data_IF_241413574000
#
_entry.id   IF_241413574000
#
_cell.length_a   1.000
_cell.length_b   1.000
_cell.length_c   1.000
_cell.angle_alpha   90.00
_cell.angle_beta   90.00
_cell.angle_gamma   90.00
#
_symmetry.space_group_name_H-M   'P 1'
#
loop_
_entity.id
_entity.type
_entity.pdbx_description
1 polymer ?
#
# COMPACT_ATOMS: atom_id res chain seq x y z
N UNK A 1 20.20 -4.38 -4.35
CA UNK A 1 20.34 -3.49 -5.46
C UNK A 1 20.37 -4.29 -6.88
N UNK A 2 22.30 -4.57 -6.49
CA UNK A 2 22.47 -5.69 -7.40
C UNK A 2 23.98 -5.34 -6.96
N UNK A 3 24.78 -6.24 -8.47
CA UNK A 3 25.95 -6.52 -7.92
C UNK A 3 27.32 -5.72 -9.19
N UNK A 4 28.56 -5.41 -9.10
CA UNK A 4 29.24 -5.17 -10.82
C UNK A 4 30.11 -6.04 -11.08
N UNK A 5 30.72 -6.96 -11.65
CA UNK A 5 31.54 -7.84 -12.07
C UNK A 5 32.09 -6.98 -13.29
N UNK A 6 33.94 -6.98 -13.02
CA UNK A 6 34.23 -6.79 -14.46
C UNK A 6 34.84 -7.87 -14.92
N UNK A 7 35.05 -7.92 -16.73
CA UNK A 7 36.09 -8.61 -17.19
C UNK A 7 36.95 -8.06 -18.15
N UNK A 8 38.37 -8.49 -17.89
CA UNK A 8 38.89 -9.01 -17.16
C UNK A 8 38.87 -8.24 -15.62
N UNK A 9 38.67 -8.99 -14.21
CA UNK A 9 39.21 -8.63 -13.11
C UNK A 9 40.58 -8.22 -12.99
N UNK A 10 40.75 -6.97 -12.76
CA UNK A 10 42.23 -6.58 -12.71
C UNK A 10 42.20 -5.20 -11.32
N UNK A 11 43.22 -5.22 -10.51
CA UNK A 11 43.62 -4.00 -9.89
C UNK A 11 43.71 -2.30 -10.93
N UNK A 12 44.66 -2.91 -12.20
CA UNK A 12 44.54 -2.04 -13.09
C UNK A 12 44.90 -2.65 -14.30
N UNK A 13 44.27 -1.20 -15.55
CA UNK A 13 43.71 -1.64 -16.64
C UNK A 13 44.87 -0.83 -17.50
N UNK A 14 45.55 -1.02 -18.69
CA UNK A 14 46.23 -0.42 -19.71
C UNK A 14 45.27 0.09 -20.34
N UNK A 15 45.86 1.31 -21.11
CA UNK A 15 45.35 2.32 -21.75
C UNK A 15 44.80 1.48 -23.24
N UNK A 16 43.50 1.99 -23.48
CA UNK A 16 42.97 1.47 -24.56
C UNK A 16 42.56 -0.30 -24.17
N UNK A 17 42.99 -0.82 -23.37
CA UNK A 17 42.58 -1.97 -22.55
C UNK A 17 41.00 -1.93 -22.76
N UNK A 18 40.37 -3.27 -23.22
CA UNK A 18 38.93 -3.35 -23.31
C UNK A 18 38.44 -4.22 -21.83
N UNK A 19 37.46 -3.83 -21.44
CA UNK A 19 36.58 -4.38 -20.74
C UNK A 19 35.34 -4.14 -20.72
N UNK A 20 34.73 -5.30 -20.18
CA UNK A 20 33.07 -5.79 -19.90
C UNK A 20 32.76 -6.14 -18.46
N UNK A 21 31.70 -5.05 -18.41
CA UNK A 21 31.33 -4.71 -17.25
C UNK A 21 29.79 -5.53 -17.09
N UNK A 22 29.80 -6.29 -15.82
CA UNK A 22 27.87 -6.88 -15.93
C UNK A 22 27.50 -6.65 -14.87
N UNK A 23 26.23 -5.85 -14.97
CA UNK A 23 25.30 -6.04 -13.52
C UNK A 23 24.35 -6.93 -13.38
N UNK A 24 24.38 -7.53 -12.19
CA UNK A 24 23.38 -8.40 -11.57
C UNK A 24 22.38 -7.82 -10.64
N UNK A 25 21.43 -7.60 -11.17
CA UNK A 25 20.30 -7.34 -10.20
C UNK A 25 20.04 -8.34 -9.24
N UNK A 26 19.66 -8.13 -7.58
CA UNK A 26 19.44 -8.91 -6.30
C UNK A 26 17.34 -8.81 -6.40
N UNK A 27 17.49 -9.92 -5.96
CA UNK A 27 15.57 -10.25 -6.13
C UNK A 27 15.19 -8.96 -5.44
N UNK A 28 14.19 -8.53 -6.59
CA UNK A 28 13.12 -7.43 -6.05
C UNK A 28 13.52 -6.35 -5.99
N UNK A 29 14.85 -6.14 -7.33
CA UNK A 29 15.31 -4.68 -7.82
C UNK A 29 15.52 -5.61 -9.37
N UNK A 30 15.48 -4.51 -10.22
CA UNK A 30 16.03 -4.48 -11.34
C UNK A 30 16.89 -3.37 -12.44
N UNK A 31 17.91 -3.61 -13.04
CA UNK A 31 19.00 -2.90 -13.52
C UNK A 31 18.31 -1.78 -14.37
N UNK A 32 18.91 -0.48 -13.98
CA UNK A 32 18.11 0.64 -15.65
C UNK A 32 19.03 0.98 -16.39
N UNK A 33 20.60 1.40 -15.65
CA UNK A 33 20.99 1.75 -16.67
C UNK A 33 23.27 2.33 -15.79
N UNK A 34 23.70 1.59 -17.16
CA UNK A 34 25.29 2.26 -16.09
C UNK A 34 25.43 3.95 -16.21
N UNK A 35 25.88 4.21 -15.60
CA UNK A 35 26.17 6.05 -15.59
C UNK A 35 27.94 6.27 -15.29
N UNK A 36 28.57 7.12 -16.60
CA UNK A 36 29.63 7.76 -15.97
C UNK A 36 29.90 9.22 -15.65
N UNK A 37 30.00 9.54 -14.64
CA UNK A 37 30.03 10.96 -13.98
C UNK A 37 28.69 11.36 -14.09
N UNK A 38 27.31 10.73 -13.84
CA UNK A 38 26.28 10.92 -14.11
C UNK A 38 25.07 10.81 -14.91
N UNK A 39 26.28 10.89 -16.22
CA UNK A 39 25.68 10.31 -17.40
C UNK A 39 25.12 8.89 -18.13
N UNK A 40 24.05 8.74 -18.76
CA UNK A 40 23.47 7.20 -18.70
C UNK A 40 24.68 6.80 -20.15
N UNK A 41 25.65 5.89 -19.89
CA UNK A 41 26.08 5.45 -21.27
C UNK A 41 25.90 3.96 -21.50
N UNK A 42 24.91 3.35 -21.69
CA UNK A 42 24.20 2.24 -21.64
C UNK A 42 23.32 1.60 -20.67
N UNK A 43 22.45 1.06 -21.86
CA UNK A 43 21.17 0.75 -20.63
C UNK A 43 21.18 -1.07 -20.68
N UNK A 44 21.90 -1.61 -21.17
CA UNK A 44 22.08 -3.15 -21.39
C UNK A 44 22.91 -3.62 -20.24
N UNK A 45 22.30 -4.29 -19.77
CA UNK A 45 23.45 -4.73 -18.31
C UNK A 45 24.45 -5.51 -18.55
N UNK A 46 25.23 -5.47 -19.44
CA UNK A 46 26.50 -5.60 -19.79
C UNK A 46 26.94 -4.63 -20.34
N UNK A 47 27.95 -4.16 -20.20
CA UNK A 47 28.56 -2.60 -21.35
C UNK A 47 30.75 -3.07 -21.18
N UNK A 48 30.53 -2.84 -22.82
CA UNK A 48 31.98 -3.28 -22.87
C UNK A 48 32.52 -1.85 -23.61
N UNK A 49 33.74 -1.49 -22.99
CA UNK A 49 34.36 -0.22 -23.28
C UNK A 49 35.82 -0.20 -23.15
N UNK A 50 36.26 0.82 -23.93
CA UNK A 50 37.79 0.90 -23.83
C UNK A 50 38.51 1.71 -22.64
N UNK A 51 39.68 1.47 -21.74
CA UNK A 51 40.19 1.70 -20.75
C UNK A 51 40.85 3.40 -20.83
N UNK A 52 40.13 4.51 -21.24
CA UNK A 52 41.40 5.24 -21.63
C UNK A 52 41.58 6.37 -20.38
N UNK A 53 40.75 6.47 -19.36
CA UNK A 53 41.13 7.70 -18.23
C UNK A 53 40.27 6.38 -16.58
N UNK A 54 41.13 6.76 -15.49
CA UNK A 54 39.83 6.87 -14.34
C UNK A 54 38.69 6.57 -14.73
N UNK A 55 38.19 5.93 -14.48
CA UNK A 55 36.66 6.22 -14.45
C UNK A 55 35.90 5.32 -13.35
N UNK A 56 34.99 6.31 -12.65
CA UNK A 56 33.92 5.79 -12.31
C UNK A 56 32.62 4.69 -12.76
N UNK A 57 32.44 3.86 -12.65
CA UNK A 57 31.23 3.32 -13.59
C UNK A 57 30.40 2.68 -12.54
N UNK A 58 28.86 3.82 -12.63
CA UNK A 58 28.37 3.11 -11.84
C UNK A 58 26.57 2.12 -12.12
N UNK A 59 26.17 1.09 -11.89
CA UNK A 59 25.08 0.19 -12.42
C UNK A 59 24.18 1.22 -11.17
N UNK A 60 23.12 1.39 -12.26
CA UNK A 60 21.97 1.77 -11.24
C UNK A 60 21.00 1.06 -11.38
N UNK A 61 20.31 0.86 -10.07
CA UNK A 61 19.03 -0.21 -10.12
C UNK A 61 18.05 0.14 -9.26
N UNK A 62 16.71 0.23 -9.64
CA UNK A 62 15.72 -0.01 -8.96
C UNK A 62 14.47 -0.93 -8.35
N UNK A 63 13.85 -0.73 -7.19
CA UNK A 63 12.61 -1.93 -6.38
C UNK A 63 11.96 -2.08 -8.16
N UNK A 64 11.95 -3.32 -8.24
CA UNK A 64 11.05 -3.68 -9.30
C UNK A 64 9.75 -3.37 -8.44
N UNK A 65 8.79 -3.15 -9.02
CA UNK A 65 7.14 -2.86 -8.24
C UNK A 65 6.65 -4.23 -8.57
N UNK A 66 6.29 -4.60 -7.43
CA UNK A 66 5.53 -5.91 -7.29
C UNK A 66 4.02 -5.44 -8.31
N UNK A 67 3.14 -5.94 -9.01
CA UNK A 67 2.12 -5.41 -9.23
C UNK A 67 1.39 -5.77 -8.01
N UNK A 68 0.33 -4.12 -7.66
CA UNK A 68 -0.63 -4.45 -6.50
C UNK A 68 -1.68 -5.37 -7.03
N UNK A 69 -1.74 -6.27 -6.43
CA UNK A 69 -2.67 -7.41 -6.04
C UNK A 69 -3.96 -6.24 -5.47
N UNK A 70 -5.25 -6.01 -6.59
CA UNK A 70 -6.24 -5.26 -6.53
C UNK A 70 -7.34 -6.39 -6.23
N UNK A 71 -8.06 -6.08 -5.14
CA UNK A 71 -9.24 -7.03 -4.93
C UNK A 71 -10.69 -6.36 -4.55
N UNK A 72 -11.88 -6.90 -5.17
CA UNK A 72 -13.30 -6.51 -5.13
C UNK A 72 -13.66 -6.26 -3.72
N UNK A 73 -14.40 -5.34 -3.00
CA UNK A 73 -15.08 -5.04 -1.79
C UNK A 73 -16.48 -5.18 -2.48
N UNK A 74 -17.53 -5.51 -2.13
CA UNK A 74 -18.85 -5.27 -2.35
C UNK A 74 -19.55 -4.97 -1.03
N UNK A 75 -20.34 -4.31 -1.01
CA UNK A 75 -21.27 -4.03 0.27
C UNK A 75 -23.11 -4.21 0.04
N UNK A 76 -23.65 -4.92 0.53
CA UNK A 76 -25.61 -5.13 0.43
C UNK A 76 -26.04 -4.83 1.42
N UNK A 77 -27.13 -4.55 1.72
CA UNK A 77 -28.11 -4.68 2.77
C UNK A 77 -28.56 -5.67 2.35
N UNK A 78 -29.67 -6.56 3.26
CA UNK A 78 -30.07 -7.89 2.95
C UNK A 78 -31.63 -7.49 2.74
N UNK A 79 -32.43 -5.98 2.61
CA UNK A 79 -33.41 -5.58 2.28
C UNK A 79 -33.01 -4.24 2.05
N UNK A 80 -33.25 -3.56 0.57
CA UNK A 80 -32.78 -2.68 0.25
C UNK A 80 -33.84 -1.49 0.82
N UNK A 81 -35.77 -2.00 1.31
CA UNK A 81 -36.21 -1.07 2.18
C UNK A 81 -36.21 -0.67 3.31
N UNK A 82 -34.92 -1.73 4.26
CA UNK A 82 -34.24 -1.64 5.54
C UNK A 82 -33.34 -0.68 5.85
N UNK A 83 -32.57 -0.43 4.99
CA UNK A 83 -31.11 0.48 5.08
C UNK A 83 -30.79 0.50 3.36
N UNK A 84 -29.53 1.40 3.96
CA UNK A 84 -28.13 1.62 2.76
C UNK A 84 -27.19 1.30 3.44
N UNK A 85 -26.16 1.37 2.27
CA UNK A 85 -24.85 0.60 2.44
C UNK A 85 -24.21 1.72 1.50
N UNK A 86 -22.74 1.93 1.81
CA UNK A 86 -21.65 2.26 1.16
C UNK A 86 -20.30 1.88 1.82
N UNK A 87 -19.02 2.14 0.84
CA UNK A 87 -18.11 2.09 1.35
C UNK A 87 -17.17 3.58 1.51
N UNK A 88 -16.27 3.60 2.25
CA UNK A 88 -15.47 4.86 2.57
C UNK A 88 -13.97 4.53 2.62
N UNK A 89 -12.98 4.92 1.40
CA UNK A 89 -13.31 5.17 0.57
C UNK A 89 -14.31 4.40 -0.86
N UNK A 90 -14.73 4.73 -1.41
CA UNK A 90 -16.01 4.10 -2.42
C UNK A 90 -14.57 4.16 -3.91
N UNK A 91 -14.12 3.02 -3.85
CA UNK A 91 -13.73 2.26 -5.45
C UNK A 91 -13.80 0.75 -6.05
N UNK A 92 -13.52 1.33 -7.21
CA UNK A 92 -13.82 -0.18 -7.93
C UNK A 92 -13.39 -1.50 -7.58
N UNK A 93 -11.84 -1.34 -6.73
CA UNK A 93 -11.12 -2.20 -6.43
C UNK A 93 -9.81 -1.17 -5.32
N UNK A 94 -9.42 -2.21 -4.27
CA UNK A 94 -8.69 -2.31 -3.38
C UNK A 94 -7.28 -2.84 -3.36
N UNK A 95 -6.02 -2.18 -2.93
CA UNK A 95 -5.22 -2.78 -2.34
C UNK A 95 -4.93 -3.83 -1.38
N UNK A 96 -4.40 -4.80 -1.41
CA UNK A 96 -3.67 -5.37 -0.08
C UNK A 96 -3.58 -4.55 0.90
N UNK A 97 -4.11 -4.58 1.93
CA UNK A 97 -3.41 -3.83 3.25
C UNK A 97 -4.41 -2.44 3.07
N UNK A 98 -4.81 -2.14 2.14
CA UNK A 98 -5.57 -0.76 2.69
C UNK A 98 -6.68 -0.82 3.66
N UNK A 99 -6.94 0.08 4.47
CA UNK A 99 -8.29 0.64 5.22
C UNK A 99 -9.65 1.37 4.90
N UNK A 100 -10.57 0.23 4.88
CA UNK A 100 -11.86 0.27 3.93
C UNK A 100 -12.74 0.47 5.06
N UNK A 101 -13.92 1.42 5.44
CA UNK A 101 -14.86 1.51 6.09
C UNK A 101 -16.34 0.72 5.48
N UNK A 102 -17.05 0.15 5.90
CA UNK A 102 -18.42 -0.05 5.33
C UNK A 102 -19.11 0.61 6.59
N UNK A 103 -20.32 1.27 6.02
CA UNK A 103 -20.74 2.18 6.61
C UNK A 103 -22.61 1.98 6.53
N UNK A 104 -23.17 1.61 7.65
CA UNK A 104 -24.53 0.73 6.95
C UNK A 104 -25.47 2.16 7.73
N UNK A 105 -26.58 2.53 7.10
CA UNK A 105 -27.88 3.52 7.49
C UNK A 105 -28.96 2.73 7.44
N UNK A 106 -29.67 2.89 8.57
CA UNK A 106 -30.93 2.39 8.73
C UNK A 106 -31.90 3.10 8.21
N UNK A 107 -32.89 2.89 7.69
CA UNK A 107 -34.26 3.59 7.17
C UNK A 107 -35.45 3.50 8.31
N UNK A 108 -35.96 4.74 8.06
CA UNK A 108 -37.21 4.85 9.38
C UNK A 108 -38.02 3.40 9.30
N UNK A 109 -38.14 3.26 11.20
CA UNK A 109 -38.73 1.79 11.27
C UNK A 109 -37.98 0.48 11.51
N UNK A 110 -36.96 0.61 11.00
CA UNK A 110 -35.65 -0.23 10.76
C UNK A 110 -34.33 0.06 11.96
N UNK A 111 -33.71 -0.73 12.39
CA UNK A 111 -32.35 -0.75 12.93
C UNK A 111 -31.19 -1.41 12.57
N UNK A 112 -29.99 -1.32 12.12
CA UNK A 112 -28.91 -2.31 11.65
C UNK A 112 -28.63 -3.58 13.12
N UNK A 113 -28.33 -4.52 12.50
CA UNK A 113 -28.00 -5.46 13.85
C UNK A 113 -26.56 -6.08 13.57
N UNK A 114 -26.02 -6.13 12.15
CA UNK A 114 -24.79 -6.69 11.87
C UNK A 114 -24.08 -6.86 10.87
N UNK A 115 -23.14 -6.62 10.58
CA UNK A 115 -21.89 -7.16 9.20
C UNK A 115 -22.18 -8.56 9.57
N UNK A 116 -22.32 -8.90 7.89
CA UNK A 116 -21.59 -10.22 8.07
C UNK A 116 -20.63 -10.65 6.61
N UNK A 117 -20.09 -11.58 6.50
CA UNK A 117 -19.56 -12.21 5.23
C UNK A 117 -19.52 -13.53 4.93
N UNK A 118 -19.99 -14.41 4.04
CA UNK A 118 -20.55 -15.40 3.73
C UNK A 118 -21.25 -16.23 5.32
N UNK A 119 -22.59 -15.10 5.53
CA UNK A 119 -22.89 -15.56 6.70
C UNK A 119 -22.71 -15.50 8.07
N UNK A 120 -21.32 -15.26 8.07
CA UNK A 120 -20.46 -14.77 9.57
C UNK A 120 -20.81 -13.55 9.79
N UNK A 121 -20.59 -13.13 11.16
CA UNK A 121 -20.89 -11.77 11.89
C UNK A 121 -19.14 -11.69 11.47
N UNK A 122 -19.26 -10.48 11.30
CA UNK A 122 -17.70 -9.46 11.66
C UNK A 122 -17.62 -8.28 12.28
N UNK A 123 -19.06 -8.06 12.21
CA UNK A 123 -19.08 -6.87 12.97
C UNK A 123 -20.93 -6.21 13.53
N UNK A 124 -20.71 -5.63 14.92
CA UNK A 124 -22.00 -5.48 15.53
C UNK A 124 -21.99 -3.98 15.35
N UNK A 125 -21.12 -2.84 14.69
CA UNK A 125 -21.29 -1.54 14.50
C UNK A 125 -21.45 -1.41 13.25
N UNK A 126 -22.45 -0.31 12.99
CA UNK A 126 -22.89 -0.16 11.70
C UNK A 126 -21.98 0.03 10.85
N UNK A 127 -20.22 1.00 11.59
CA UNK A 127 -19.29 1.49 10.94
C UNK A 127 -18.50 0.29 11.26
N UNK A 128 -18.20 -0.03 9.88
CA UNK A 128 -17.03 -1.37 10.50
C UNK A 128 -15.68 -0.70 9.59
N UNK A 129 -14.83 -0.75 10.41
CA UNK A 129 -13.42 -0.49 9.44
C UNK A 129 -12.54 -1.47 9.49
N UNK A 130 -12.22 -1.90 8.49
CA UNK A 130 -11.27 -3.03 8.16
C UNK A 130 -9.95 -2.99 7.26
N UNK A 131 -8.94 -3.83 7.55
CA UNK A 131 -7.88 -3.98 6.47
C UNK A 131 -8.50 -4.82 5.13
N UNK A 132 -8.29 -4.45 4.19
CA UNK A 132 -8.45 -5.70 2.90
C UNK A 132 -7.62 -6.44 2.83
N UNK A 133 -7.71 -7.70 3.09
CA UNK A 133 -6.86 -9.07 2.98
C UNK A 133 -7.10 -9.92 1.65
N UNK A 134 -8.49 -9.83 1.28
CA UNK A 134 -8.72 -10.58 0.15
C UNK A 134 -10.42 -9.99 -0.06
N UNK A 135 -10.59 -10.47 -1.64
CA UNK A 135 -12.43 -10.06 -1.69
C UNK A 135 -13.06 -10.47 -1.02
N UNK A 136 -14.13 -9.73 -0.73
CA UNK A 136 -15.02 -10.04 0.23
C UNK A 136 -16.55 -9.44 -0.30
N UNK A 137 -17.73 -9.98 -0.05
CA UNK A 137 -18.87 -9.13 0.07
C UNK A 137 -19.55 -9.03 1.40
N UNK A 138 -19.80 -7.91 1.86
CA UNK A 138 -20.33 -7.61 3.26
C UNK A 138 -22.14 -7.27 3.10
N UNK A 139 -22.56 -8.51 4.26
CA UNK A 139 -24.02 -8.08 3.71
C UNK A 139 -24.49 -7.19 5.47
N UNK A 140 -25.14 -6.32 4.99
CA UNK A 140 -25.81 -5.46 6.42
C UNK A 140 -27.06 -5.80 6.71
N UNK A 141 -27.27 -6.31 7.74
CA UNK A 141 -28.63 -7.05 7.89
C UNK A 141 -29.23 -5.89 8.88
N UNK A 142 -30.63 -5.84 8.51
CA UNK A 142 -31.65 -4.66 9.57
C UNK A 142 -33.20 -5.38 9.95
N UNK A 143 -33.38 -5.18 10.80
CA UNK A 143 -34.80 -5.85 10.93
C UNK A 143 -35.89 -4.61 11.45
N UNK A 144 -36.80 -4.91 11.49
CA UNK A 144 -37.77 -3.51 11.48
C UNK A 144 -38.03 -3.41 13.44
N UNK A 145 -38.31 -2.58 13.50
CA UNK A 145 -38.25 -1.95 15.05
C UNK A 145 -39.96 -2.05 14.99
N UNK A 146 -39.93 -3.27 16.32
CA UNK A 146 -41.29 -3.41 16.46
C UNK A 146 -42.13 -2.55 17.77
N UNK A 147 -42.96 -2.04 17.68
CA UNK A 147 -43.52 -0.90 18.76
C UNK A 147 -43.28 -2.06 20.20
N UNK A 148 -42.31 -1.40 20.73
CA UNK A 148 -42.62 -1.48 22.08
C UNK A 148 -44.06 -1.23 22.88
N UNK A 149 -44.63 -2.45 23.63
CA UNK A 149 -46.00 -1.77 23.95
C UNK A 149 -45.85 0.00 24.52
N UNK A 150 -46.94 0.69 24.01
CA UNK A 150 -47.13 1.86 24.97
C UNK A 150 -47.67 1.83 26.32
N UNK A 151 -46.00 2.20 26.83
CA UNK A 151 -45.73 2.80 28.17
C UNK A 151 -46.97 3.04 28.54
N UNK A 152 -48.35 2.54 29.66
CA UNK A 152 -49.21 3.23 30.46
C UNK A 152 -48.04 4.51 31.39
N UNK A 153 -48.40 5.36 31.33
CA UNK A 153 -47.90 6.86 31.76
C UNK A 153 -48.01 6.69 33.41
N UNK A 154 -46.55 6.42 34.08
CA UNK A 154 -47.10 6.55 35.71
C UNK A 154 -46.40 8.34 35.74
N UNK A 155 -46.62 8.64 36.21
CA UNK A 155 -46.40 10.70 36.47
C UNK A 155 -44.97 10.74 37.71
N UNK A 156 -44.56 11.70 37.17
CA UNK A 156 -43.38 12.46 37.61
C UNK A 156 -42.65 11.71 38.91
N UNK A 157 -41.38 12.01 39.28
CA UNK A 157 -40.67 12.77 40.16
C UNK A 157 -39.05 12.54 39.99
N UNK A 158 -38.41 13.76 39.36
CA UNK A 158 -37.25 14.56 40.08
C UNK A 158 -36.09 13.87 40.17
N UNK A 159 -34.90 14.61 38.73
CA UNK A 159 -33.77 15.35 39.49
C UNK A 159 -32.52 14.77 39.29
N UNK A 160 -31.40 15.17 38.87
CA UNK A 160 -29.94 15.18 39.05
C UNK A 160 -28.89 14.00 37.77
N UNK A 161 -27.65 14.68 37.84
CA UNK A 161 -27.03 16.00 37.27
C UNK A 161 -25.65 14.83 36.96
N UNK A 162 -24.78 15.88 36.43
CA UNK A 162 -23.46 16.38 36.21
C UNK A 162 -22.70 14.52 35.05
N UNK A 163 -21.23 13.99 34.36
CA UNK A 163 -20.41 15.68 34.40
C UNK A 163 -19.92 15.38 32.54
N UNK A 164 -18.97 15.98 32.13
CA UNK A 164 -18.01 16.05 31.90
C UNK A 164 -17.29 15.10 30.93
N UNK A 165 -16.53 14.93 29.67
CA UNK A 165 -15.16 16.02 29.44
C UNK A 165 -14.88 16.08 28.26
N UNK A 166 -14.16 16.56 27.22
CA UNK A 166 -13.54 17.01 26.38
C UNK A 166 -12.86 15.58 26.03
N UNK A 167 -12.36 15.78 24.34
CA UNK A 167 -11.41 14.68 24.08
C UNK A 167 -10.82 14.85 22.45
N UNK A 168 -10.20 15.31 22.50
CA UNK A 168 -9.32 16.35 21.06
C UNK A 168 -8.73 14.88 20.19
N UNK A 169 -9.09 14.94 18.68
CA UNK A 169 -9.06 13.65 18.00
C UNK A 169 -7.14 14.20 17.65
N UNK A 170 -6.35 12.93 17.50
CA UNK A 170 -5.12 12.97 16.76
C UNK A 170 -4.94 12.85 15.26
N UNK A 171 -4.29 14.23 15.15
CA UNK A 171 -3.77 13.84 13.17
C UNK A 171 -2.61 13.15 13.12
N UNK A 172 -2.99 12.61 12.61
CA UNK A 172 -1.83 11.38 12.18
C UNK A 172 -1.37 11.27 10.75
N UNK A 173 0.12 12.39 10.34
CA UNK A 173 0.75 12.26 8.82
C UNK A 173 0.34 11.44 8.16
N UNK A 174 0.20 11.45 6.69
CA UNK A 174 -0.09 10.40 5.44
C UNK A 174 1.64 10.33 5.30
N UNK A 175 1.76 8.81 5.58
CA UNK A 175 3.26 8.56 5.22
C UNK A 175 3.72 8.21 3.83
N UNK A 176 3.98 9.45 2.56
CA UNK A 176 4.85 8.95 1.93
C UNK A 176 5.79 7.67 1.31
N UNK A 177 5.29 7.00 0.65
CA UNK A 177 6.08 6.06 0.37
C UNK A 177 6.89 6.77 -0.64
N UNK A 178 8.75 6.99 -0.16
CA UNK A 178 9.27 7.10 -0.70
C UNK A 178 10.14 5.56 -1.66
N UNK A 179 9.94 5.56 -3.26
CA UNK A 179 10.85 4.83 -3.94
C UNK A 179 12.96 4.95 -3.84
N UNK A 180 13.22 3.90 -2.76
CA UNK A 180 14.53 4.24 -2.50
C UNK A 180 15.11 3.85 -4.07
N UNK A 181 15.93 4.52 -5.04
CA UNK A 181 16.69 4.24 -5.64
C UNK A 181 18.01 3.82 -5.03
N UNK A 182 18.97 2.69 -5.86
CA UNK A 182 20.46 2.49 -5.35
C UNK A 182 21.20 2.31 -5.84
N UNK A 183 22.01 2.81 -6.09
CA UNK A 183 23.10 2.39 -7.17
C UNK A 183 24.99 1.35 -6.71
N UNK A 184 25.28 0.87 -6.66
CA UNK A 184 26.75 0.31 -7.27
C UNK A 184 26.97 0.28 -7.76
N UNK A 185 28.63 0.84 -7.31
CA UNK A 185 29.64 1.60 -8.30
C UNK A 185 31.27 0.20 -8.16
N UNK A 186 31.62 0.60 -9.43
CA UNK A 186 32.92 0.29 -9.53
C UNK A 186 34.19 1.08 -10.09
N UNK A 187 35.35 1.73 -9.27
CA UNK A 187 36.18 2.33 -10.03
C UNK A 187 37.13 1.70 -10.78
N UNK A 188 37.51 1.64 -11.81
CA UNK A 188 38.54 1.60 -12.64
C UNK A 188 39.28 2.54 -12.62
N UNK A 189 40.54 2.23 -12.48
CA UNK A 189 42.10 2.60 -12.29
C UNK A 189 43.05 2.36 -13.67
N UNK A 190 43.88 3.53 -14.34
CA UNK A 190 44.34 2.93 -15.14
C UNK A 190 46.22 2.83 -14.87
N UNK A 191 46.38 2.05 -14.96
CA UNK A 191 48.16 1.85 -14.98
C UNK A 191 48.39 3.33 -15.15
N UNK A 192 49.46 4.15 -14.36
CA UNK A 192 50.32 4.80 -13.97
C UNK A 192 51.60 4.33 -15.30
N UNK A 193 51.88 5.10 -16.54
CA UNK A 193 52.95 5.18 -17.14
C UNK A 193 54.54 5.27 -16.43
#
# INVERSE_FOLDING_TARGET
MGTVKLDPDKAEYAKGEKVTATATAKEGYEFVNWTVEGKAVSTETTYEFLVDKNVELTANFKKTEKPVEKVTITVKANDSKMGTVKLDPAKESYENGEIVTAIATAKEGYKFVNWTVAGKVVSDKAEYKFKVDRAAELQANFVKVSEDPKPENPKDEDKAVQTGDNGVSPIIPLAGLMLAAGAAVVALRKKED
#
